data_IF_754219608905
#
_entry.id   IF_754219608905
#
_cell.length_a   1.000
_cell.length_b   1.000
_cell.length_c   1.000
_cell.angle_alpha   90.00
_cell.angle_beta   90.00
_cell.angle_gamma   90.00
#
_symmetry.space_group_name_H-M   'P 1'
#
loop_
_entity.id
_entity.type
_entity.pdbx_description
1 polymer ?
#
# COMPACT_ATOMS: atom_id res chain seq x y z
N UNK A 1 -9.36 13.51 2.64
CA UNK A 1 -7.72 13.24 2.61
C UNK A 1 -7.28 13.27 4.05
N UNK A 2 -7.50 14.23 4.88
CA UNK A 2 -6.95 14.15 6.68
C UNK A 2 -7.58 13.03 6.67
N UNK A 3 -8.31 12.54 7.06
CA UNK A 3 -8.93 10.91 7.54
C UNK A 3 -8.16 10.14 6.91
N UNK A 4 -8.04 9.68 5.57
CA UNK A 4 -7.32 8.79 4.88
C UNK A 4 -6.08 8.65 5.16
N UNK A 5 -5.27 9.98 4.98
CA UNK A 5 -4.14 9.68 5.45
C UNK A 5 -3.68 9.32 6.96
N UNK A 6 -4.60 9.79 7.98
CA UNK A 6 -4.48 9.17 9.49
C UNK A 6 -4.90 8.06 9.69
N UNK A 7 -5.83 6.86 8.38
CA UNK A 7 -6.18 5.95 8.91
C UNK A 7 -4.90 4.93 8.38
N UNK A 8 -4.62 5.26 6.96
CA UNK A 8 -2.99 4.83 6.63
C UNK A 8 -1.77 4.63 7.50
N UNK A 9 -1.98 5.87 8.13
CA UNK A 9 -0.97 6.01 9.09
C UNK A 9 -0.58 4.80 10.39
N UNK A 10 -1.84 4.32 10.62
CA UNK A 10 -1.90 3.37 11.13
C UNK A 10 -2.03 2.06 11.06
N UNK A 11 -2.43 2.01 9.76
CA UNK A 11 -2.26 0.72 9.12
C UNK A 11 -1.01 0.89 8.70
N UNK A 12 0.07 1.52 8.12
CA UNK A 12 1.46 1.26 7.51
C UNK A 12 2.17 0.30 8.02
N UNK A 13 1.97 0.14 9.16
CA UNK A 13 3.10 -1.82 8.83
C UNK A 13 2.47 -2.98 8.46
N UNK A 14 0.92 -3.09 9.10
CA UNK A 14 0.17 -4.22 8.15
C UNK A 14 0.36 -3.90 6.78
N UNK A 15 -0.03 -2.96 6.04
CA UNK A 15 0.28 -2.41 4.72
C UNK A 15 1.60 -2.60 4.18
N UNK A 16 2.37 -2.65 4.92
CA UNK A 16 4.06 -2.53 4.46
C UNK A 16 3.97 -4.07 4.13
N UNK A 17 3.72 -5.16 5.25
CA UNK A 17 4.26 -6.50 4.90
C UNK A 17 3.79 -6.81 3.86
N UNK A 18 2.11 -6.62 3.52
CA UNK A 18 1.36 -7.58 2.98
C UNK A 18 1.35 -6.47 1.07
N UNK A 19 2.09 -5.69 1.09
CA UNK A 19 2.29 -5.09 -0.01
C UNK A 19 3.93 -5.81 -0.74
N UNK A 20 4.84 -6.23 0.16
CA UNK A 20 5.60 -6.96 -0.51
C UNK A 20 5.07 -8.09 -0.98
N UNK A 21 4.30 -8.95 0.01
CA UNK A 21 3.81 -10.22 -0.63
C UNK A 21 2.56 -9.91 -1.71
N UNK A 22 1.94 -8.44 -2.14
CA UNK A 22 0.85 -8.68 -2.76
C UNK A 22 1.83 -8.86 -4.68
N UNK A 23 2.59 -8.08 -3.90
CA UNK A 23 3.60 -7.17 -5.47
C UNK A 23 4.52 -8.82 -5.87
N UNK A 24 4.84 -9.79 -5.06
CA UNK A 24 5.63 -10.81 -5.22
C UNK A 24 7.18 -10.41 -5.64
N UNK A 25 7.29 -9.13 -4.71
CA UNK A 25 9.05 -8.74 -5.08
C UNK A 25 10.00 -9.17 -4.49
N UNK A 26 9.63 -10.84 -3.44
CA UNK A 26 10.79 -11.90 -3.34
C UNK A 26 11.22 -12.58 -4.26
N UNK A 27 10.37 -12.64 -5.55
CA UNK A 27 10.83 -13.99 -6.31
C UNK A 27 11.11 -12.53 -7.59
N UNK A 28 10.60 -11.02 -8.10
CA UNK A 28 10.44 -10.04 -9.25
C UNK A 28 10.43 -8.59 -8.25
N UNK A 29 11.92 -8.28 -8.16
CA UNK A 29 11.70 -6.66 -7.91
C UNK A 29 11.16 -5.79 -8.98
N UNK A 30 11.41 -6.05 -10.48
CA UNK A 30 11.22 -5.26 -11.47
C UNK A 30 9.30 -4.87 -10.98
N UNK A 31 9.03 -6.16 -10.35
CA UNK A 31 6.85 -5.47 -10.33
C UNK A 31 6.60 -4.12 -9.45
N UNK A 32 8.17 -3.58 -8.93
CA UNK A 32 7.48 -2.40 -8.30
C UNK A 32 7.68 -1.08 -8.69
N UNK A 33 8.06 -1.32 -10.06
CA UNK A 33 8.23 -0.79 -11.20
C UNK A 33 7.06 -0.12 -12.11
N UNK A 34 5.94 -1.67 -12.44
CA UNK A 34 5.21 -2.00 -13.67
C UNK A 34 3.98 -1.83 -12.43
N UNK A 35 3.99 -2.42 -10.97
CA UNK A 35 2.14 -2.43 -10.32
C UNK A 35 2.70 -1.55 -9.28
N UNK A 36 0.88 -1.45 -8.55
CA UNK A 36 1.24 -0.97 -7.48
C UNK A 36 -0.08 -1.57 -6.72
N UNK A 37 0.28 -2.02 -5.40
CA UNK A 37 -0.88 -2.89 -4.49
C UNK A 37 -2.21 -1.34 -4.36
N UNK A 38 -3.30 -1.55 -4.54
CA UNK A 38 -4.66 -1.12 -4.73
C UNK A 38 -5.30 -1.55 -3.51
N UNK A 39 -5.94 -0.76 -2.66
CA UNK A 39 -6.74 -0.79 -1.58
C UNK A 39 -7.86 0.05 -1.95
N UNK A 40 -9.30 -0.77 -1.97
CA UNK A 40 -10.42 0.00 -1.89
C UNK A 40 -11.33 -0.13 -1.00
N UNK A 41 -11.85 1.37 -0.26
CA UNK A 41 -11.88 1.71 0.76
C UNK A 41 -13.32 2.03 0.70
N UNK A 42 -14.23 1.82 1.47
CA UNK A 42 -15.53 2.66 1.68
C UNK A 42 -15.39 3.98 3.60
N UNK A 43 -15.87 4.61 3.66
CA UNK A 43 -16.35 5.20 4.45
C UNK A 43 -17.14 4.34 5.68
N UNK A 44 -16.41 4.50 6.82
CA UNK A 44 -17.47 3.65 8.22
C UNK A 44 -18.51 5.59 8.75
N UNK A 45 -19.49 5.64 8.36
CA UNK A 45 -19.82 6.81 9.03
C UNK A 45 -20.20 6.82 10.37
N UNK A 46 -20.24 5.50 11.20
CA UNK A 46 -20.63 5.98 12.05
C UNK A 46 -18.92 5.08 13.30
N UNK A 47 -17.79 5.43 12.62
CA UNK A 47 -16.65 5.10 13.23
C UNK A 47 -16.22 6.14 14.35
N UNK A 48 -16.11 5.57 15.20
CA UNK A 48 -15.42 6.57 16.84
C UNK A 48 -13.94 6.05 16.53
N UNK A 49 -12.81 5.43 16.21
CA UNK A 49 -11.73 4.95 16.03
C UNK A 49 -11.26 5.87 14.45
N UNK A 50 -10.00 6.03 14.56
CA UNK A 50 -9.24 6.37 13.50
C UNK A 50 -9.31 5.13 12.41
N UNK A 51 -8.89 4.12 13.14
CA UNK A 51 -8.28 2.62 12.77
C UNK A 51 -9.49 2.29 12.08
N UNK A 52 -10.87 2.64 12.36
CA UNK A 52 -11.81 1.97 12.03
C UNK A 52 -12.51 2.84 10.75
N UNK A 53 -12.28 4.13 10.48
CA UNK A 53 -13.08 5.00 9.67
C UNK A 53 -13.08 4.76 8.38
N UNK A 54 -12.49 3.45 8.09
CA UNK A 54 -12.95 3.19 6.85
C UNK A 54 -12.67 1.69 6.60
N UNK A 55 -13.73 1.16 5.15
CA UNK A 55 -14.11 -0.10 5.57
C UNK A 55 -13.18 -0.78 4.14
N UNK A 56 -12.41 -1.71 3.86
CA UNK A 56 -11.50 -2.25 2.83
C UNK A 56 -12.88 -3.59 1.93
N UNK A 57 -12.77 -2.90 0.89
CA UNK A 57 -13.89 -3.62 0.21
C UNK A 57 -13.15 -4.91 -0.67
N UNK A 58 -11.90 -4.53 -1.41
CA UNK A 58 -11.41 -4.98 -1.78
C UNK A 58 -9.75 -4.80 -1.90
N UNK A 59 -8.85 -5.95 -2.28
CA UNK A 59 -7.25 -5.28 -2.13
C UNK A 59 -6.62 -6.12 -3.80
N UNK A 60 -6.05 -5.45 -4.45
CA UNK A 60 -5.58 -6.22 -5.77
C UNK A 60 -4.52 -5.52 -6.44
N UNK A 61 -3.18 -6.14 -6.85
CA UNK A 61 -2.52 -5.39 -8.11
C UNK A 61 -3.02 -4.85 -8.83
N UNK A 62 -2.33 -3.33 -9.64
CA UNK A 62 -2.73 -3.10 -10.59
C UNK A 62 -1.39 -2.50 -11.46
N UNK A 63 -1.50 -2.57 -12.56
CA UNK A 63 -0.25 -1.88 -13.77
C UNK A 63 -0.41 -0.52 -13.85
N UNK A 64 0.26 0.78 -13.63
CA UNK A 64 0.51 1.87 -13.77
C UNK A 64 -0.24 2.48 -14.88
N UNK A 65 -0.41 1.71 -15.42
CA UNK A 65 -0.98 2.28 -17.28
C UNK A 65 -2.51 2.43 -17.01
N UNK A 66 -2.51 1.64 -16.21
CA UNK A 66 -4.10 1.62 -15.82
C UNK A 66 -4.73 3.23 -15.48
N UNK A 67 -3.80 3.80 -15.10
CA UNK A 67 -3.85 5.53 -14.18
C UNK A 67 -3.92 6.54 -15.57
N UNK A 68 -3.48 5.99 -16.79
CA UNK A 68 -3.19 6.58 -17.60
C UNK A 68 -2.10 7.22 -17.84
N UNK A 69 -1.32 7.48 -19.02
CA UNK A 69 -0.09 7.85 -19.33
C UNK A 69 0.19 9.16 -18.16
N UNK A 70 -0.05 10.23 -18.34
CA UNK A 70 0.15 11.20 -17.72
C UNK A 70 0.59 10.67 -16.40
N UNK A 71 -0.59 10.37 -15.37
CA UNK A 71 -0.42 10.18 -13.99
C UNK A 71 0.73 8.89 -13.98
N UNK A 72 0.55 7.93 -14.95
CA UNK A 72 1.84 6.65 -14.61
C UNK A 72 3.20 7.50 -14.70
N UNK A 73 3.39 8.11 -15.40
CA UNK A 73 4.66 9.13 -15.26
C UNK A 73 4.60 9.78 -14.48
N UNK A 74 4.12 10.82 -13.67
CA UNK A 74 3.91 11.40 -12.11
C UNK A 74 4.39 10.37 -11.90
N UNK A 75 3.55 9.17 -11.08
CA UNK A 75 3.75 8.32 -9.90
C UNK A 75 5.28 7.32 -10.15
N UNK A 76 5.85 7.05 -11.51
CA UNK A 76 7.14 6.96 -12.12
C UNK A 76 8.23 7.75 -11.85
N UNK A 77 7.96 9.05 -11.52
CA UNK A 77 8.64 10.47 -11.22
C UNK A 77 8.59 10.10 -9.27
N UNK A 78 7.73 10.34 -8.95
CA UNK A 78 7.66 10.02 -7.99
C UNK A 78 8.53 8.65 -7.09
N UNK A 79 8.05 7.67 -7.55
CA UNK A 79 9.00 6.52 -7.22
C UNK A 79 10.08 6.61 -7.39
N UNK A 80 11.00 6.73 -8.71
CA UNK A 80 11.93 7.35 -8.39
C UNK A 80 13.36 7.79 -7.27
N UNK A 81 12.30 8.74 -6.86
CA UNK A 81 12.62 9.97 -5.85
C UNK A 81 12.98 9.35 -4.37
N UNK A 82 11.70 8.75 -4.49
CA UNK A 82 11.28 7.54 -3.16
C UNK A 82 12.41 6.64 -2.97
N UNK A 83 12.44 5.67 -4.23
CA UNK A 83 12.97 4.74 -4.15
C UNK A 83 14.70 5.48 -3.44
N UNK A 84 15.31 6.02 -4.19
CA UNK A 84 16.75 6.37 -4.25
C UNK A 84 16.64 7.69 -3.08
N UNK A 85 15.61 8.04 -2.17
CA UNK A 85 15.82 8.49 -0.72
C UNK A 85 15.75 6.90 0.38
N UNK A 86 14.90 6.25 0.14
CA UNK A 86 14.91 4.83 0.58
C UNK A 86 16.38 4.17 1.05
N UNK A 87 17.27 4.32 -0.52
CA UNK A 87 18.47 3.57 -0.80
C UNK A 87 19.16 4.62 0.22
N UNK A 88 19.31 5.90 0.21
CA UNK A 88 20.14 6.23 0.82
C UNK A 88 19.86 5.93 2.93
N UNK A 89 18.82 5.49 2.58
CA UNK A 89 18.41 4.73 4.11
C UNK A 89 19.19 4.36 4.35
N UNK A 90 18.85 3.12 3.91
CA UNK A 90 19.69 1.57 3.94
C UNK A 90 18.30 0.41 3.21
N UNK A 91 17.30 0.70 2.91
CA UNK A 91 16.22 0.39 2.30
C UNK A 91 16.26 -0.26 0.90
N UNK A 92 16.44 -1.92 0.62
CA UNK A 92 16.44 -2.50 -0.42
C UNK A 92 15.84 -2.22 -2.04
N UNK A 93 14.54 -1.45 -1.49
CA UNK A 93 13.66 -1.11 -2.70
C UNK A 93 12.39 -0.31 -2.16
N UNK A 94 12.17 0.03 -2.79
CA UNK A 94 10.41 1.10 -2.61
C UNK A 94 9.07 0.30 -3.60
N UNK A 95 7.95 0.36 -3.32
CA UNK A 95 6.98 0.23 -3.89
C UNK A 95 5.96 1.20 -3.98
N UNK A 96 5.21 1.21 -4.09
CA UNK A 96 3.67 1.91 -3.79
C UNK A 96 2.37 1.73 -3.59
N UNK A 97 1.81 2.03 -2.56
CA UNK A 97 0.29 1.99 -2.30
C UNK A 97 -0.64 2.75 -2.38
N UNK A 98 -1.83 2.83 -3.64
CA UNK A 98 -2.69 3.55 -3.50
C UNK A 98 -4.23 2.85 -2.64
N UNK A 99 -4.72 3.66 -1.92
CA UNK A 99 -5.83 3.75 -1.30
C UNK A 99 -6.45 4.45 -1.84
N UNK A 100 -8.06 4.04 -2.67
CA UNK A 100 -9.27 4.62 -2.98
C UNK A 100 -10.77 4.68 -2.52
N UNK A 101 -11.01 5.24 -1.68
CA UNK A 101 -12.20 5.90 -0.98
C UNK A 101 -13.36 5.92 -2.37
N UNK A 102 -13.80 5.14 -2.17
CA UNK A 102 -15.45 4.88 -3.76
C UNK A 102 -16.16 5.84 -3.19
N UNK A 103 -16.34 6.28 -2.24
CA UNK A 103 -17.56 7.40 -1.67
C UNK A 103 -17.17 9.01 -1.74
N UNK A 104 -15.93 8.87 -1.62
CA UNK A 104 -15.67 10.22 -1.82
C UNK A 104 -14.63 10.46 -2.93
N UNK A 105 -14.08 9.44 -4.05
CA UNK A 105 -13.37 9.62 -5.11
C UNK A 105 -11.83 9.99 -4.57
N UNK A 106 -11.60 9.92 -3.27
CA UNK A 106 -10.33 10.65 -3.23
C UNK A 106 -9.83 9.04 -2.58
N UNK A 107 -8.52 9.54 -3.34
CA UNK A 107 -7.16 8.80 -3.42
C UNK A 107 -6.10 9.05 -2.62
N UNK A 108 -4.92 8.25 -2.12
CA UNK A 108 -4.07 8.33 -1.74
C UNK A 108 -2.87 7.42 -2.19
N UNK A 109 -1.79 8.19 -2.78
CA UNK A 109 -0.63 6.90 -2.63
C UNK A 109 0.48 7.01 -1.97
N UNK A 110 1.23 6.12 -1.31
CA UNK A 110 1.89 6.45 0.01
C UNK A 110 2.85 5.32 -0.10
N UNK A 111 4.21 5.44 -0.18
CA UNK A 111 5.11 4.90 -1.18
C UNK A 111 5.95 4.12 0.93
N UNK A 112 6.45 2.47 0.39
CA UNK A 112 6.43 2.06 1.32
C UNK A 112 8.10 1.02 0.67
N UNK A 113 8.75 1.71 1.53
CA UNK A 113 10.45 1.10 1.65
C UNK A 113 10.01 0.10 2.04
N UNK A 114 11.39 -1.21 1.51
CA UNK A 114 11.38 -2.70 1.96
C UNK A 114 12.91 -2.80 2.53
N UNK A 115 13.11 -3.90 3.37
CA UNK A 115 14.67 -4.96 2.82
C UNK A 115 14.11 -6.29 2.93
N UNK A 116 15.26 -6.22 1.87
CA UNK A 116 15.16 -8.02 1.71
C UNK A 116 15.85 -9.12 2.95
N UNK A 117 16.01 -8.23 3.79
CA UNK A 117 16.52 -9.20 5.33
C UNK A 117 15.24 -9.38 5.77
N UNK A 118 14.09 -8.70 5.84
CA UNK A 118 12.93 -8.60 6.29
C UNK A 118 12.11 -10.17 5.53
N UNK A 119 12.97 -10.38 4.42
CA UNK A 119 12.13 -11.32 4.01
C UNK A 119 12.56 -12.80 4.55
N UNK A 120 13.36 -12.72 5.01
CA UNK A 120 14.12 -14.06 5.44
C UNK A 120 12.88 -14.59 6.74
N UNK A 121 11.85 -15.06 6.22
CA UNK A 121 11.13 -15.58 7.56
C UNK A 121 9.58 -15.19 7.27
N UNK A 122 9.19 -14.57 5.89
CA UNK A 122 8.05 -14.62 5.78
C UNK A 122 7.91 -15.39 4.74
N UNK A 123 6.45 -16.30 5.99
CA UNK A 123 5.74 -17.27 5.31
C UNK A 123 4.80 -16.62 4.46
N UNK A 124 4.63 -17.20 3.07
CA UNK A 124 3.54 -17.20 2.43
C UNK A 124 2.16 -17.39 3.43
N UNK A 125 1.61 -16.21 3.24
CA UNK A 125 0.29 -16.45 4.08
C UNK A 125 -0.88 -16.24 3.02
N UNK A 126 -1.81 -16.09 3.19
CA UNK A 126 -3.05 -15.20 2.68
C UNK A 126 -3.18 -13.81 2.72
N UNK A 127 -1.75 -12.94 2.69
CA UNK A 127 -2.01 -11.40 2.67
C UNK A 127 -2.94 -10.74 2.44
N UNK A 128 -4.41 -11.06 1.38
CA UNK A 128 -5.53 -10.52 1.26
C UNK A 128 -6.26 -10.44 2.28
N UNK A 129 -6.57 -12.09 2.82
CA UNK A 129 -7.44 -12.23 3.46
C UNK A 129 -6.92 -11.50 5.18
N UNK A 130 -5.57 -11.57 5.86
CA UNK A 130 -4.75 -11.07 6.90
C UNK A 130 -4.91 -9.59 6.67
N UNK A 131 -4.58 -8.78 5.34
CA UNK A 131 -4.81 -7.77 5.50
C UNK A 131 -6.02 -6.88 5.73
N UNK A 132 -6.94 -7.32 4.99
CA UNK A 132 -8.35 -7.09 4.88
C UNK A 132 -8.79 -7.25 6.56
N UNK A 133 -8.92 -8.11 7.40
CA UNK A 133 -8.99 -8.50 9.06
C UNK A 133 -8.50 -7.59 9.13
N UNK A 134 -7.51 -7.15 9.49
CA UNK A 134 -6.49 -6.27 10.21
C UNK A 134 -6.89 -4.59 10.00
N UNK A 135 -7.17 -4.29 8.76
CA UNK A 135 -7.92 -3.23 8.59
C UNK A 135 -9.60 -2.97 8.58
N UNK A 136 -9.82 -3.58 8.56
CA UNK A 136 -11.39 -3.56 8.95
C UNK A 136 -11.91 -3.96 9.81
N UNK A 137 -11.04 -4.79 11.24
CA UNK A 137 -10.56 -5.17 12.71
C UNK A 137 -10.33 -3.92 13.36
N UNK A 138 -9.68 -2.75 12.99
CA UNK A 138 -8.85 -1.73 13.41
C UNK A 138 -7.92 -2.52 13.94
N UNK A 139 -7.03 -3.75 13.66
CA UNK A 139 -6.06 -4.34 14.32
C UNK A 139 -4.81 -3.67 13.76
N UNK A 140 -3.76 -3.10 14.58
CA UNK A 140 -2.28 -2.36 14.55
C UNK A 140 -1.42 -3.15 15.20
N UNK A 141 -0.13 -3.11 14.40
CA UNK A 141 1.00 -3.55 15.00
C UNK A 141 1.91 -2.46 15.29
#
# INVERSE_FOLDING_TARGET
>A
LKALRAYISKHRPTIADCAVHALDVYNDLTCTEREVLLILLYTCPNAICTETSFYVEDTTTASFELFGPEKSEEMHGQLRITAADNLKNGMDGTLFVMLFCVDSGVSNIAPVGFCRADFRGLKRHDWKNFMTKCMNEGIVH
#
